data_IF_177224677463
#
_entry.id   IF_177224677463
#
_cell.length_a   1.000
_cell.length_b   1.000
_cell.length_c   1.000
_cell.angle_alpha   90.00
_cell.angle_beta   90.00
_cell.angle_gamma   90.00
#
_symmetry.space_group_name_H-M   'P 1'
#
loop_
_entity.id
_entity.type
_entity.pdbx_description
1 polymer ?
#
# COMPACT_ATOMS: atom_id res chain seq x y z
N UNK A 1 9.74 -3.79 -22.47
CA UNK A 1 9.87 -3.16 -21.19
C UNK A 1 8.24 -3.10 -20.82
N UNK A 2 8.32 -2.07 -21.50
CA UNK A 2 6.33 -1.71 -21.38
C UNK A 2 5.19 -3.39 -21.25
N UNK A 3 5.98 -4.63 -22.12
CA UNK A 3 5.20 -5.43 -22.01
C UNK A 3 5.21 -6.33 -20.79
N UNK A 4 6.83 -6.13 -20.32
CA UNK A 4 6.73 -7.02 -19.03
C UNK A 4 6.40 -6.02 -17.81
N UNK A 5 5.98 -4.90 -17.81
CA UNK A 5 5.35 -4.66 -17.13
C UNK A 5 3.81 -4.39 -17.11
N UNK A 6 3.07 -4.65 -18.44
CA UNK A 6 1.94 -4.80 -18.53
C UNK A 6 1.55 -6.33 -18.12
N UNK A 7 2.46 -7.61 -17.88
CA UNK A 7 1.90 -8.50 -17.43
C UNK A 7 2.17 -8.42 -16.45
N UNK A 8 2.95 -8.19 -15.64
CA UNK A 8 3.30 -7.59 -14.37
C UNK A 8 2.11 -7.37 -13.61
N UNK A 9 1.45 -5.82 -14.22
CA UNK A 9 0.51 -5.52 -13.70
C UNK A 9 -0.63 -6.30 -13.57
N UNK A 10 -1.15 -6.93 -14.80
CA UNK A 10 -1.88 -7.65 -15.18
C UNK A 10 -2.40 -9.50 -14.48
N UNK A 11 -1.13 -9.74 -14.04
CA UNK A 11 -1.06 -11.33 -12.74
C UNK A 11 -1.11 -10.92 -11.57
N UNK A 12 -0.10 -10.01 -11.17
CA UNK A 12 -0.20 -9.60 -9.83
C UNK A 12 0.77 -11.00 -8.66
N UNK A 13 0.94 -11.91 -9.68
CA UNK A 13 1.37 -13.44 -8.61
C UNK A 13 2.68 -13.81 -9.03
N UNK A 14 3.67 -13.57 -8.24
CA UNK A 14 5.11 -13.68 -8.26
C UNK A 14 6.14 -13.21 -8.74
N UNK A 15 6.08 -13.16 -9.99
CA UNK A 15 6.56 -13.32 -11.48
C UNK A 15 6.91 -11.51 -11.46
N UNK A 16 5.97 -10.75 -11.63
CA UNK A 16 5.94 -9.26 -11.60
C UNK A 16 7.22 -8.82 -10.93
N UNK A 17 8.04 -9.34 -9.59
CA UNK A 17 9.19 -9.07 -9.13
C UNK A 17 10.25 -9.20 -10.14
N UNK A 18 10.36 -10.34 -11.21
CA UNK A 18 11.14 -10.60 -11.69
C UNK A 18 11.40 -9.77 -12.88
N UNK A 19 10.24 -9.47 -13.49
CA UNK A 19 10.64 -8.01 -14.15
C UNK A 19 10.36 -6.82 -13.83
N UNK A 20 9.90 -6.39 -12.25
CA UNK A 20 11.31 -5.36 -11.86
C UNK A 20 12.33 -5.41 -11.83
N UNK A 21 12.75 -6.47 -11.06
CA UNK A 21 14.49 -6.39 -11.43
C UNK A 21 15.08 -6.39 -12.42
N UNK A 22 14.39 -7.31 -13.82
CA UNK A 22 14.68 -6.97 -14.98
C UNK A 22 14.73 -5.83 -15.15
N UNK A 23 13.95 -5.02 -15.43
CA UNK A 23 13.68 -3.65 -15.66
C UNK A 23 14.46 -2.55 -15.01
N UNK A 24 14.85 -3.03 -13.68
CA UNK A 24 15.99 -2.31 -12.81
C UNK A 24 16.87 -1.66 -13.45
N UNK A 25 17.55 -3.47 -13.79
CA UNK A 25 18.69 -3.01 -14.45
C UNK A 25 18.77 -2.51 -15.97
N UNK A 26 18.05 -2.44 -16.48
CA UNK A 26 18.14 -1.87 -17.87
C UNK A 26 17.59 -0.11 -17.74
N UNK A 27 17.04 0.01 -16.45
CA UNK A 27 17.03 1.48 -16.51
C UNK A 27 18.14 2.41 -15.87
N UNK A 28 18.62 1.48 -15.13
CA UNK A 28 20.25 1.90 -14.88
C UNK A 28 21.19 2.11 -16.63
N UNK A 29 21.60 0.85 -16.67
CA UNK A 29 22.49 0.84 -18.32
C UNK A 29 22.17 1.91 -18.66
N UNK A 30 20.95 2.53 -19.03
CA UNK A 30 20.38 3.63 -19.74
C UNK A 30 21.20 5.27 -19.97
N UNK A 31 21.23 5.10 -18.21
CA UNK A 31 21.14 6.78 -17.94
C UNK A 31 22.87 6.79 -17.87
N UNK A 32 23.80 5.72 -18.54
CA UNK A 32 24.78 6.35 -18.67
C UNK A 32 25.14 6.69 -20.58
N UNK A 33 23.85 6.79 -20.98
CA UNK A 33 24.63 7.44 -22.61
C UNK A 33 23.76 8.25 -22.59
N UNK A 34 24.54 9.51 -23.47
CA UNK A 34 24.03 10.91 -23.55
C UNK A 34 23.23 11.33 -24.84
N UNK A 35 22.25 11.75 -24.83
CA UNK A 35 20.96 12.71 -25.58
C UNK A 35 21.66 13.08 -27.02
N UNK A 36 21.19 11.72 -28.55
CA UNK A 36 20.81 12.86 -29.40
C UNK A 36 20.42 12.37 -30.67
N UNK A 37 18.89 12.69 -30.66
CA UNK A 37 18.09 12.91 -31.96
C UNK A 37 16.65 13.71 -31.57
N UNK A 38 15.23 13.57 -32.52
CA UNK A 38 13.85 13.76 -31.87
C UNK A 38 13.65 12.76 -31.90
N UNK A 39 14.34 11.20 -32.24
CA UNK A 39 13.77 10.00 -31.81
C UNK A 39 13.90 9.88 -29.97
N UNK A 40 15.18 10.63 -29.80
CA UNK A 40 15.18 10.31 -28.34
C UNK A 40 14.36 10.76 -27.97
N UNK A 41 13.21 11.82 -27.73
CA UNK A 41 12.26 12.25 -26.62
C UNK A 41 10.99 10.96 -26.63
N UNK A 42 10.93 10.73 -27.46
CA UNK A 42 9.48 9.43 -27.39
C UNK A 42 10.45 7.87 -26.82
N UNK A 43 11.71 8.18 -26.99
CA UNK A 43 12.27 7.17 -26.01
C UNK A 43 12.22 7.45 -24.32
N UNK A 44 12.31 9.01 -24.21
CA UNK A 44 12.36 9.76 -23.00
C UNK A 44 11.16 9.80 -22.55
N UNK A 45 10.21 10.17 -22.86
CA UNK A 45 8.89 10.02 -22.33
C UNK A 45 8.78 8.08 -22.02
N UNK A 46 9.07 7.36 -22.74
CA UNK A 46 8.59 5.62 -22.71
C UNK A 46 9.53 5.84 -21.38
N UNK A 47 10.85 6.13 -21.17
CA UNK A 47 12.02 6.07 -20.45
C UNK A 47 11.69 6.22 -18.99
N UNK A 48 10.31 7.80 -18.67
CA UNK A 48 10.17 8.15 -17.51
C UNK A 48 9.01 7.38 -17.41
N UNK A 49 8.06 6.53 -18.49
CA UNK A 49 6.96 6.60 -17.86
C UNK A 49 7.36 5.17 -17.53
N UNK A 50 8.12 4.27 -17.63
CA UNK A 50 8.60 2.79 -17.21
C UNK A 50 9.03 3.03 -15.98
N UNK A 51 10.15 4.06 -15.76
CA UNK A 51 10.55 4.65 -14.93
C UNK A 51 9.14 5.30 -13.51
N UNK A 52 8.30 5.68 -13.60
CA UNK A 52 7.59 5.74 -12.74
C UNK A 52 6.49 4.76 -12.55
N UNK A 53 6.29 3.61 -13.35
CA UNK A 53 5.54 2.69 -13.40
C UNK A 53 6.71 1.54 -12.35
N UNK A 54 7.72 1.39 -12.90
CA UNK A 54 8.79 0.51 -12.03
C UNK A 54 8.71 1.06 -10.46
N UNK A 55 8.66 2.50 -10.58
CA UNK A 55 8.81 3.02 -8.77
C UNK A 55 7.13 2.47 -8.28
N UNK A 56 6.08 2.59 -8.73
CA UNK A 56 5.08 2.35 -8.43
C UNK A 56 4.73 1.07 -7.66
N UNK A 57 5.24 -0.03 -9.01
CA UNK A 57 5.31 -1.40 -8.67
C UNK A 57 6.09 -1.92 -6.82
N UNK A 58 7.57 -1.25 -7.14
CA UNK A 58 8.28 -0.98 -5.96
C UNK A 58 7.48 -1.03 -4.78
N UNK A 59 7.16 0.07 -4.91
CA UNK A 59 6.40 0.66 -3.57
C UNK A 59 5.20 0.19 -3.08
N UNK A 60 4.55 -0.47 -4.12
CA UNK A 60 3.14 -0.85 -3.50
C UNK A 60 3.36 -2.23 -3.73
N UNK A 61 4.36 -3.15 -4.56
CA UNK A 61 4.59 -4.50 -4.06
C UNK A 61 5.28 -4.72 -2.84
N UNK A 62 6.28 -4.22 -2.42
CA UNK A 62 6.41 -3.89 -1.24
C UNK A 62 6.20 -4.42 -0.16
N UNK A 63 4.52 -3.55 -0.25
CA UNK A 63 3.78 -3.66 0.85
C UNK A 63 2.82 -5.44 0.97
N UNK A 64 2.69 -6.17 -0.21
CA UNK A 64 2.30 -7.26 -0.05
C UNK A 64 3.28 -8.31 -0.60
N UNK A 65 4.78 -8.00 -0.73
CA UNK A 65 5.63 -9.17 -1.00
C UNK A 65 6.48 -9.68 0.25
N UNK A 66 6.87 -10.81 0.30
CA UNK A 66 7.60 -11.15 1.62
C UNK A 66 9.01 -10.16 1.88
N UNK A 67 9.70 -10.06 2.92
CA UNK A 67 10.76 -9.24 3.12
C UNK A 67 12.07 -9.70 2.40
N UNK A 68 12.70 -9.21 1.41
CA UNK A 68 13.97 -9.53 0.63
C UNK A 68 13.48 -10.25 -0.55
N UNK A 69 12.17 -10.34 -0.90
CA UNK A 69 12.05 -10.60 -2.25
C UNK A 69 11.99 -9.81 -3.29
N UNK A 70 12.38 -8.49 -3.02
CA UNK A 70 12.44 -7.33 -3.76
C UNK A 70 14.39 -6.54 -3.48
N UNK A 71 14.55 -6.55 -4.47
CA UNK A 71 15.69 -5.56 -4.26
C UNK A 71 15.90 -3.99 -3.84
N UNK A 72 16.42 -3.49 -3.44
CA UNK A 72 16.74 -2.59 -2.67
C UNK A 72 15.90 -1.24 -3.52
N UNK A 73 15.04 -0.66 -3.55
CA UNK A 73 14.45 0.52 -4.26
C UNK A 73 15.49 0.95 -5.37
N UNK A 74 15.07 1.81 -6.43
CA UNK A 74 15.69 2.58 -7.23
C UNK A 74 15.69 3.77 -6.34
N UNK A 75 14.63 4.23 -5.47
CA UNK A 75 14.81 5.63 -4.88
C UNK A 75 16.31 5.47 -3.83
N UNK A 76 17.35 6.07 -4.54
CA UNK A 76 18.06 6.75 -4.13
C UNK A 76 17.82 7.56 -3.04
N UNK A 77 18.35 8.53 -2.14
CA UNK A 77 18.60 9.09 -0.81
C UNK A 77 18.77 10.74 -2.23
N UNK A 78 18.73 10.66 -3.20
CA UNK A 78 19.18 11.37 -4.12
C UNK A 78 17.82 11.73 -5.08
N UNK A 79 16.81 10.78 -5.15
CA UNK A 79 15.72 10.92 -5.92
C UNK A 79 14.63 11.81 -4.71
N UNK A 80 14.91 13.00 -4.98
CA UNK A 80 14.06 13.97 -3.86
C UNK A 80 12.46 13.99 -3.77
N UNK A 81 11.83 14.40 -3.02
CA UNK A 81 10.57 14.27 -2.63
C UNK A 81 9.17 14.87 -4.34
N UNK A 82 9.93 15.33 -5.31
CA UNK A 82 9.20 16.02 -6.48
C UNK A 82 9.21 14.53 -7.36
N UNK A 83 9.89 13.08 -6.73
CA UNK A 83 9.68 12.13 -7.72
C UNK A 83 8.47 11.75 -7.42
N UNK A 84 7.88 11.70 -6.02
CA UNK A 84 6.35 11.04 -5.40
C UNK A 84 5.61 12.10 -6.12
N UNK A 85 6.16 13.32 -5.68
CA UNK A 85 5.13 14.43 -6.64
C UNK A 85 4.80 14.54 -7.76
N UNK A 86 5.65 14.37 -8.56
CA UNK A 86 5.47 13.80 -9.65
C UNK A 86 4.38 12.57 -9.98
N UNK A 87 4.50 11.48 -9.52
CA UNK A 87 3.85 10.41 -9.42
C UNK A 87 1.89 10.67 -8.75
N UNK A 88 1.90 11.44 -7.86
CA UNK A 88 0.94 11.73 -7.69
C UNK A 88 -0.51 12.29 -8.85
N UNK A 89 0.45 12.98 -10.17
CA UNK A 89 0.11 13.88 -10.82
C UNK A 89 -0.32 12.38 -12.03
N UNK A 90 0.97 12.07 -12.28
CA UNK A 90 0.76 10.83 -13.68
C UNK A 90 0.97 9.48 -13.01
N UNK A 91 1.01 8.86 -11.94
CA UNK A 91 0.76 7.71 -11.59
C UNK A 91 -1.13 7.19 -11.77
N UNK A 92 -0.80 6.29 -12.31
CA UNK A 92 -2.02 5.20 -12.46
C UNK A 92 -2.93 5.24 -10.86
N UNK A 93 -2.10 4.85 -9.94
CA UNK A 93 -2.79 4.54 -8.47
C UNK A 93 -3.61 5.71 -7.88
N UNK A 94 -3.38 7.18 -8.06
CA UNK A 94 -4.25 7.82 -7.62
C UNK A 94 -4.02 8.53 -6.11
N UNK A 95 -2.99 7.43 -5.79
CA UNK A 95 -2.05 7.87 -4.22
C UNK A 95 -1.84 9.11 -3.96
N UNK A 96 -1.91 9.93 -2.80
CA UNK A 96 -1.51 11.42 -2.75
C UNK A 96 -0.04 11.08 -2.27
N UNK A 97 1.34 11.67 -2.86
CA UNK A 97 2.52 11.89 -3.03
C UNK A 97 3.20 11.49 -1.70
N UNK A 98 2.72 12.18 -0.65
CA UNK A 98 2.80 12.23 0.70
C UNK A 98 3.00 10.59 1.36
N UNK A 99 1.46 10.34 1.19
CA UNK A 99 0.87 8.34 1.62
C UNK A 99 2.02 7.56 0.89
N UNK A 100 2.35 7.70 -0.57
CA UNK A 100 3.14 7.11 -1.15
C UNK A 100 4.80 6.92 -0.19
N UNK A 101 5.32 8.11 -0.01
CA UNK A 101 6.44 8.16 1.06
C UNK A 101 6.44 7.90 2.16
N UNK A 102 5.36 7.38 2.89
CA UNK A 102 4.97 6.98 4.20
C UNK A 102 5.14 5.69 3.96
N UNK A 103 4.57 5.15 2.92
CA UNK A 103 4.27 3.61 2.05
C UNK A 103 6.28 3.60 2.39
N UNK A 104 6.62 3.93 1.61
CA UNK A 104 8.27 3.25 1.28
C UNK A 104 8.60 3.48 2.33
N UNK A 105 8.92 4.56 3.61
CA UNK A 105 9.82 4.87 4.08
C UNK A 105 8.78 3.60 5.43
N UNK A 106 7.70 3.22 5.82
CA UNK A 106 7.15 2.14 6.87
C UNK A 106 8.20 0.79 5.83
N UNK A 107 8.39 0.42 4.47
CA UNK A 107 8.62 -0.69 3.94
C UNK A 107 10.37 -0.89 4.10
N UNK A 108 11.07 0.37 4.31
CA UNK A 108 12.52 0.79 4.41
C UNK A 108 12.68 0.41 5.39
N UNK A 109 12.08 0.63 6.76
CA UNK A 109 12.48 0.90 8.17
C UNK A 109 12.38 -0.02 8.49
N UNK A 110 11.25 -1.04 8.41
CA UNK A 110 10.50 -1.91 9.06
C UNK A 110 10.42 -3.85 8.45
N UNK A 111 10.54 -3.20 7.03
CA UNK A 111 10.47 -4.56 6.65
C UNK A 111 11.72 -5.07 6.52
N UNK A 112 13.08 -5.59 7.23
CA UNK A 112 14.00 -6.29 7.11
C UNK A 112 15.07 -5.39 6.18
N UNK A 113 16.20 -5.05 6.30
CA UNK A 113 17.76 -4.47 6.00
C UNK A 113 18.98 -5.68 6.03
N UNK A 114 19.28 -6.34 4.81
CA UNK A 114 20.66 -6.83 4.61
C UNK A 114 21.60 -6.15 5.12
N UNK A 115 21.83 -4.90 5.39
CA UNK A 115 22.93 -3.96 5.50
C UNK A 115 22.50 -2.48 6.17
N UNK A 116 23.29 -3.58 7.96
CA UNK A 116 22.97 -2.44 8.79
C UNK A 116 24.05 -0.84 8.64
N UNK A 117 24.76 -1.00 7.75
CA UNK A 117 25.74 -0.27 7.63
C UNK A 117 25.02 1.53 6.29
N UNK A 118 23.72 0.94 5.86
CA UNK A 118 22.91 1.80 5.37
C UNK A 118 22.40 2.93 6.67
N UNK A 119 22.93 4.52 6.32
CA UNK A 119 22.02 5.40 7.05
C UNK A 119 20.21 4.92 6.24
N UNK A 120 19.01 5.44 7.19
CA UNK A 120 17.98 4.87 7.15
C UNK A 120 17.26 6.20 5.99
N UNK A 121 16.13 6.09 5.15
CA UNK A 121 16.00 7.44 4.28
C UNK A 121 15.10 8.58 5.23
N UNK A 122 15.34 9.92 5.12
CA UNK A 122 14.65 10.67 5.62
C UNK A 122 13.57 10.90 4.75
N UNK A 123 12.72 11.84 5.28
CA UNK A 123 11.33 11.74 5.57
C UNK A 123 11.18 13.38 5.48
N UNK A 124 11.06 13.67 3.93
CA UNK A 124 11.00 14.75 3.51
C UNK A 124 9.56 15.72 3.22
N UNK A 125 8.68 15.05 3.76
CA UNK A 125 7.01 16.06 4.05
C UNK A 125 7.39 16.40 5.25
N UNK A 126 6.99 17.59 5.80
CA UNK A 126 6.70 18.51 6.78
C UNK A 126 5.18 18.48 7.70
N UNK A 127 5.77 18.11 8.86
CA UNK A 127 3.92 18.01 9.39
C UNK A 127 4.34 18.48 11.10
N UNK A 128 3.54 19.25 11.58
CA UNK A 128 3.74 18.94 12.89
C UNK A 128 3.88 18.02 13.96
N UNK A 129 3.69 17.24 13.60
CA UNK A 129 3.55 15.68 14.27
C UNK A 129 5.15 15.01 13.88
N UNK A 130 5.71 15.46 12.78
CA UNK A 130 7.24 14.86 12.24
C UNK A 130 7.89 16.04 12.12
N UNK A 131 9.08 16.86 12.76
CA UNK A 131 9.49 18.27 12.18
C UNK A 131 10.54 17.58 10.90
N UNK A 132 10.67 18.58 10.46
CA UNK A 132 11.16 18.61 9.15
C UNK A 132 12.95 17.70 9.47
N UNK A 133 13.45 16.92 8.34
CA UNK A 133 14.43 16.36 8.72
C UNK A 133 14.67 15.58 10.20
N UNK A 134 13.70 15.40 10.53
CA UNK A 134 13.10 13.92 11.71
C UNK A 134 13.41 12.55 11.21
N UNK A 135 13.81 11.65 11.37
CA UNK A 135 13.77 10.39 11.31
C UNK A 135 12.63 9.36 11.98
N UNK A 136 11.96 9.51 11.52
CA UNK A 136 10.54 8.79 12.05
C UNK A 136 10.78 7.29 12.52
N UNK A 137 11.82 6.62 12.12
CA UNK A 137 12.22 5.74 12.99
C UNK A 137 13.07 5.25 14.28
N UNK A 138 13.10 6.17 14.59
CA UNK A 138 13.64 6.36 16.28
C UNK A 138 12.82 7.51 16.73
N UNK A 139 11.24 7.43 16.04
CA UNK A 139 10.24 8.25 17.18
C UNK A 139 9.34 7.22 17.48
N UNK A 140 8.47 7.56 18.32
CA UNK A 140 7.41 6.36 19.00
C UNK A 140 6.24 5.91 18.03
N UNK A 141 6.58 4.54 17.43
CA UNK A 141 5.72 4.32 16.19
C UNK A 141 4.23 4.82 16.41
N UNK A 142 3.19 5.60 17.42
CA UNK A 142 2.54 6.40 17.30
C UNK A 142 2.71 7.86 16.71
N UNK A 143 3.83 8.17 16.69
CA UNK A 143 3.99 9.60 15.76
C UNK A 143 4.13 9.58 14.53
N UNK A 144 4.16 8.27 13.37
CA UNK A 144 3.85 8.09 12.33
C UNK A 144 2.69 7.95 12.34
N UNK A 145 1.65 7.48 13.23
CA UNK A 145 -0.07 6.96 12.82
C UNK A 145 -0.57 8.24 13.00
N UNK A 146 0.17 9.08 13.95
CA UNK A 146 -0.32 10.57 13.65
C UNK A 146 -0.38 11.67 12.56
N UNK A 147 0.52 11.58 12.08
CA UNK A 147 1.42 11.93 10.93
C UNK A 147 0.60 11.68 9.73
N UNK A 148 0.00 10.24 9.59
CA UNK A 148 -0.78 10.12 8.72
C UNK A 148 -2.53 10.33 8.63
N UNK A 149 -3.10 10.31 9.91
CA UNK A 149 -4.20 11.28 10.62
C UNK A 149 -4.17 12.28 10.12
N UNK A 150 -3.03 13.09 10.29
CA UNK A 150 -2.91 14.75 10.02
C UNK A 150 -3.14 14.91 8.41
N UNK A 151 -2.93 14.44 7.74
CA UNK A 151 -2.88 14.47 6.10
C UNK A 151 -4.42 14.85 6.08
N UNK A 152 -4.74 15.96 5.59
CA UNK A 152 -5.68 16.67 4.84
C UNK A 152 -6.10 16.16 3.70
N UNK A 153 -7.67 15.46 3.35
CA UNK A 153 -7.71 15.13 2.05
C UNK A 153 -8.72 16.22 1.44
N UNK A 154 -9.00 17.13 2.00
CA UNK A 154 -9.45 18.61 1.39
C UNK A 154 -8.18 19.42 0.67
N UNK A 155 -7.61 19.81 1.37
CA UNK A 155 -6.12 20.52 1.40
C UNK A 155 -5.81 19.66 0.15
N UNK A 156 -5.54 18.75 0.29
CA UNK A 156 -5.01 17.96 -1.00
C UNK A 156 -6.17 17.97 -2.35
N UNK A 157 -6.91 17.55 -2.29
CA UNK A 157 -8.28 17.97 -3.17
C UNK A 157 -8.26 19.25 -4.39
N UNK A 158 -7.99 19.88 -2.96
CA UNK A 158 -7.98 21.65 -3.52
C UNK A 158 -6.69 21.75 -4.10
N UNK A 159 -5.20 21.23 -3.73
CA UNK A 159 -4.24 21.29 -5.00
C UNK A 159 -4.22 20.73 -5.73
N UNK A 160 -5.29 19.53 -6.15
CA UNK A 160 -4.90 19.03 -7.28
C UNK A 160 -6.13 19.46 -8.60
N UNK A 161 -6.56 20.73 -7.77
CA UNK A 161 -7.40 21.95 -8.62
C UNK A 161 -6.35 22.72 -9.58
N UNK A 162 -5.23 22.74 -9.33
CA UNK A 162 -3.64 23.21 -10.42
C UNK A 162 -3.77 22.28 -11.32
N UNK A 163 -3.94 21.05 -11.25
CA UNK A 163 -3.35 19.79 -12.21
C UNK A 163 -4.58 19.78 -13.28
N UNK A 164 -5.47 19.15 -12.52
CA UNK A 164 -6.93 18.32 -12.56
C UNK A 164 -8.00 19.71 -12.38
N UNK A 165 -8.85 20.58 -12.93
CA UNK A 165 -9.41 20.68 -12.41
C UNK A 165 -11.02 20.29 -12.76
N UNK A 166 -11.90 19.72 -11.21
CA UNK A 166 -13.15 19.32 -11.19
C UNK A 166 -14.15 20.17 -10.60
N UNK A 167 -15.23 20.43 -11.28
CA UNK A 167 -16.50 20.73 -10.42
C UNK A 167 -16.97 20.38 -9.70
N UNK A 168 -16.80 19.40 -8.54
CA UNK A 168 -16.99 18.35 -7.85
C UNK A 168 -15.94 17.94 -6.91
N UNK A 169 -15.26 18.12 -6.26
CA UNK A 169 -13.95 17.43 -5.25
C UNK A 169 -14.88 16.96 -4.64
N UNK A 170 -16.33 16.12 -4.14
CA UNK A 170 -16.22 15.16 -3.54
C UNK A 170 -15.85 13.71 -3.24
N UNK A 171 -15.82 13.68 -4.66
CA UNK A 171 -15.26 11.98 -5.31
C UNK A 171 -13.82 11.99 -4.57
N UNK A 172 -13.23 13.28 -4.98
CA UNK A 172 -11.25 13.12 -4.87
C UNK A 172 -11.06 13.41 -3.46
N UNK A 173 -12.02 14.17 -2.63
CA UNK A 173 -11.61 14.31 -1.27
C UNK A 173 -12.07 12.69 -0.80
N UNK A 174 -13.13 11.98 -1.45
CA UNK A 174 -13.64 10.26 -0.85
C UNK A 174 -11.83 9.74 -1.06
N UNK A 175 -11.64 9.35 -2.89
CA UNK A 175 -10.12 9.16 -2.71
C UNK A 175 -9.05 9.21 -2.07
N UNK A 176 -8.92 10.57 -1.48
CA UNK A 176 -7.62 10.75 -0.53
C UNK A 176 -7.92 10.37 0.80
N UNK A 177 -9.36 10.30 1.46
CA UNK A 177 -9.77 9.59 2.48
C UNK A 177 -9.19 7.82 2.26
N UNK A 178 -9.78 7.63 1.80
CA UNK A 178 -9.82 5.90 1.21
C UNK A 178 -8.27 5.99 1.64
N UNK A 179 -7.26 6.50 1.02
CA UNK A 179 -5.83 6.26 0.61
C UNK A 179 -5.30 6.79 1.96
N UNK A 180 -5.86 7.51 2.90
CA UNK A 180 -4.98 7.87 4.58
C UNK A 180 -5.78 7.05 5.51
N UNK A 181 -6.83 6.19 4.66
CA UNK A 181 -7.61 5.36 5.74
C UNK A 181 -6.83 3.53 5.78
N UNK A 182 -6.09 3.52 4.26
CA UNK A 182 -5.76 2.55 4.12
C UNK A 182 -4.47 2.51 4.47
N UNK A 183 -3.59 3.37 4.07
CA UNK A 183 -1.66 3.64 4.57
C UNK A 183 -2.09 3.74 6.07
N UNK A 184 -3.01 4.03 6.92
CA UNK A 184 -2.86 3.80 8.10
C UNK A 184 -3.17 2.48 8.87
N UNK A 185 -3.78 2.17 8.33
CA UNK A 185 -4.05 0.26 8.63
C UNK A 185 -3.15 -0.66 7.77
N UNK A 186 -2.43 -0.51 7.00
CA UNK A 186 -1.11 -1.02 6.56
C UNK A 186 0.03 -0.64 7.91
N UNK A 187 0.12 0.95 7.98
CA UNK A 187 1.27 0.80 8.83
C UNK A 187 0.65 0.92 10.07
N UNK A 188 -0.21 0.73 10.36
CA UNK A 188 0.04 0.14 11.75
C UNK A 188 -0.63 -1.29 12.65
N UNK A 189 -0.59 -1.90 11.32
CA UNK A 189 -0.28 -3.26 10.97
C UNK A 189 1.20 -3.90 11.24
N UNK A 190 2.05 -3.31 10.30
CA UNK A 190 3.59 -3.52 10.15
C UNK A 190 3.65 -2.88 11.67
N UNK A 191 3.31 -2.12 12.07
CA UNK A 191 3.88 -1.48 13.55
C UNK A 191 3.85 -2.37 14.56
N UNK A 192 2.61 -3.15 14.76
CA UNK A 192 1.58 -3.64 15.84
C UNK A 192 3.00 -5.11 15.89
N UNK A 193 3.24 -5.69 14.67
CA UNK A 193 4.40 -6.99 14.73
C UNK A 193 5.32 -6.36 14.06
N UNK A 194 6.23 -6.18 14.30
CA UNK A 194 7.42 -5.77 13.37
C UNK A 194 7.98 -7.07 12.88
N UNK A 195 8.37 -7.28 11.76
CA UNK A 195 9.42 -8.80 11.50
C UNK A 195 10.74 -8.63 12.04
N UNK A 196 11.03 -9.63 12.41
CA UNK A 196 12.24 -10.16 13.78
C UNK A 196 13.50 -9.57 13.44
N UNK A 197 13.43 -9.11 11.93
CA UNK A 197 15.00 -8.32 11.33
C UNK A 197 14.58 -6.92 10.46
N UNK A 198 13.67 -6.52 10.93
CA UNK A 198 13.29 -4.51 10.66
C UNK A 198 14.67 -3.88 11.67
N UNK A 199 14.77 -2.72 11.15
CA UNK A 199 15.43 -2.10 11.88
C UNK A 199 15.03 -0.77 12.95
N UNK A 200 13.97 -1.24 12.90
CA UNK A 200 13.13 -0.27 13.61
C UNK A 200 12.39 -1.26 14.75
N UNK A 201 12.26 -0.77 16.13
CA UNK A 201 12.27 -1.61 17.21
C UNK A 201 10.43 -0.83 17.82
N UNK A 202 9.75 -1.62 17.48
CA UNK A 202 8.44 -1.19 18.07
C UNK A 202 8.16 -1.63 19.40
N UNK A 203 7.58 -0.27 19.58
CA UNK A 203 6.95 -0.22 21.57
C UNK A 203 5.99 -0.19 21.78
N UNK A 204 4.55 -0.43 20.51
CA UNK A 204 3.23 -0.82 20.61
C UNK A 204 3.24 -1.86 20.89
N UNK A 205 2.52 -2.39 22.15
CA UNK A 205 1.88 -4.12 22.26
C UNK A 205 0.46 -3.55 21.20
N UNK A 206 0.16 -4.22 20.32
CA UNK A 206 -0.81 -4.47 19.66
C UNK A 206 -1.40 -3.53 18.75
N UNK A 207 -2.86 -3.56 18.14
CA UNK A 207 -3.21 -2.48 17.42
C UNK A 207 -4.24 -1.11 18.11
N UNK A 208 -3.52 0.20 17.15
CA UNK A 208 -4.27 1.37 17.68
C UNK A 208 -5.62 1.04 18.02
N UNK A 209 -6.10 1.90 19.10
CA UNK A 209 -7.64 1.98 19.60
C UNK A 209 -8.61 1.98 18.64
N UNK A 210 -8.38 3.25 17.75
CA UNK A 210 -8.98 3.16 16.72
C UNK A 210 -9.07 2.82 15.03
N UNK A 211 -8.27 1.75 14.90
CA UNK A 211 -7.87 0.75 14.26
C UNK A 211 -9.37 0.19 13.26
N UNK A 212 -9.81 -0.68 14.50
CA UNK A 212 -11.53 -1.04 14.00
C UNK A 212 -12.55 -0.17 13.80
N UNK A 213 -12.40 1.57 13.82
CA UNK A 213 -12.73 2.58 13.64
C UNK A 213 -12.77 3.33 12.21
N UNK A 214 -11.52 3.24 12.06
CA UNK A 214 -10.65 3.41 10.76
C UNK A 214 -10.98 2.38 9.56
N UNK A 215 -10.94 1.11 9.78
CA UNK A 215 -11.38 0.02 9.06
C UNK A 215 -12.90 0.28 8.92
N UNK A 216 -13.61 0.89 9.38
CA UNK A 216 -15.28 0.74 9.05
C UNK A 216 -15.49 1.80 8.34
N UNK A 217 -14.53 3.26 8.72
CA UNK A 217 -14.41 4.30 7.80
C UNK A 217 -14.32 3.98 6.28
N UNK A 218 -12.86 3.45 6.12
CA UNK A 218 -12.81 2.65 4.94
C UNK A 218 -13.56 1.86 3.92
N UNK A 219 -14.22 0.91 5.11
CA UNK A 219 -15.14 0.10 4.38
C UNK A 219 -16.67 1.04 3.66
N UNK A 220 -16.80 2.20 4.47
CA UNK A 220 -18.07 2.85 4.52
C UNK A 220 -17.39 4.29 3.29
N UNK A 221 -16.52 4.38 2.85
CA UNK A 221 -15.55 5.14 1.89
C UNK A 221 -15.63 4.86 0.40
N UNK A 222 -14.96 3.52 0.48
CA UNK A 222 -14.93 3.09 -0.37
C UNK A 222 -16.17 2.62 -1.70
N UNK A 223 -17.18 2.45 -1.21
CA UNK A 223 -18.66 2.83 -2.29
C UNK A 223 -18.93 4.13 -2.89
N UNK A 224 -18.36 5.77 -1.79
CA UNK A 224 -18.92 6.68 -2.69
C UNK A 224 -17.87 6.94 -3.76
N UNK A 225 -16.84 5.83 -4.33
CA UNK A 225 -16.22 6.37 -5.49
C UNK A 225 -17.25 5.61 -6.95
N UNK A 226 -17.95 6.02 -7.88
CA UNK A 226 -18.54 5.37 -8.77
C UNK A 226 -18.00 4.81 -9.53
N UNK A 227 -18.12 4.00 -10.10
CA UNK A 227 -17.88 2.60 -11.18
C UNK A 227 -17.07 3.42 -11.99
N UNK A 228 -18.01 4.65 -12.77
CA UNK A 228 -17.65 5.26 -13.99
C UNK A 228 -16.72 6.46 -13.66
N UNK A 229 -16.23 6.70 -12.42
CA UNK A 229 -15.34 7.42 -12.42
C UNK A 229 -14.01 6.77 -12.51
N UNK A 230 -13.02 7.51 -13.22
CA UNK A 230 -11.70 7.09 -14.08
C UNK A 230 -10.83 7.00 -12.71
N UNK A 231 -11.18 6.94 -11.44
CA UNK A 231 -9.84 6.64 -10.21
C UNK A 231 -10.70 5.12 -9.25
N UNK A 232 -11.98 4.44 -9.90
CA UNK A 232 -12.59 3.87 -9.66
C UNK A 232 -11.37 2.18 -9.50
N UNK A 233 -10.32 2.15 -10.62
CA UNK A 233 -9.26 0.99 -10.63
C UNK A 233 -8.42 1.85 -9.14
N UNK A 234 -8.03 2.85 -8.77
CA UNK A 234 -6.72 3.01 -8.18
C UNK A 234 -7.92 2.36 -6.19
N UNK A 235 -8.68 2.01 -6.21
CA UNK A 235 -9.39 0.86 -5.57
C UNK A 235 -8.96 -0.31 -4.98
N UNK A 236 -8.37 -1.16 -6.15
CA UNK A 236 -7.54 -2.57 -5.84
C UNK A 236 -6.82 -2.49 -4.71
N UNK A 237 -5.81 -1.83 -4.32
CA UNK A 237 -4.89 -2.12 -2.98
C UNK A 237 -5.96 -1.42 -1.71
N UNK A 238 -6.87 -0.09 -1.73
CA UNK A 238 -7.35 0.05 -0.40
C UNK A 238 -8.34 -0.88 -0.13
N UNK A 239 -9.02 -1.51 -1.31
CA UNK A 239 -10.02 -2.06 -0.58
C UNK A 239 -9.78 -3.66 -0.56
N UNK A 240 -8.02 -4.37 -0.89
CA UNK A 240 -7.39 -5.26 -0.54
C UNK A 240 -7.60 -5.22 1.04
N UNK A 241 -6.56 -4.44 1.44
CA UNK A 241 -5.99 -3.34 2.71
C UNK A 241 -7.59 -3.57 3.63
N UNK A 242 -8.84 -3.29 3.23
CA UNK A 242 -9.55 -3.00 3.67
C UNK A 242 -10.22 -4.03 3.85
N UNK A 243 -10.19 -5.21 3.30
CA UNK A 243 -10.25 -6.65 3.21
C UNK A 243 -9.99 -7.78 4.24
N UNK A 244 -8.48 -7.60 4.46
CA UNK A 244 -7.84 -8.09 4.93
C UNK A 244 -8.03 -7.68 6.22
N UNK A 245 -8.30 -6.25 6.82
CA UNK A 245 -8.74 -5.61 7.69
C UNK A 245 -10.16 -6.14 8.64
N UNK A 246 -10.94 -6.20 7.79
CA UNK A 246 -12.67 -6.85 8.01
C UNK A 246 -12.40 -7.75 8.64
N UNK A 247 -13.15 -7.77 9.72
CA UNK A 247 -13.65 -8.79 11.29
C UNK A 247 -15.07 -8.91 10.87
N UNK A 248 -15.95 -8.28 10.20
CA UNK A 248 -17.48 -8.53 10.10
C UNK A 248 -17.71 -9.15 8.17
N UNK A 249 -18.39 -10.35 8.60
CA UNK A 249 -18.86 -11.49 7.73
C UNK A 249 -19.99 -10.72 6.74
N UNK A 250 -20.47 -9.85 7.20
CA UNK A 250 -21.60 -9.07 6.78
C UNK A 250 -21.20 -7.85 5.82
N UNK A 251 -19.83 -7.80 5.94
CA UNK A 251 -19.30 -6.54 5.59
C UNK A 251 -17.97 -7.12 4.04
N UNK A 252 -18.28 -8.39 4.25
CA UNK A 252 -17.21 -9.06 2.99
C UNK A 252 -17.84 -9.31 1.41
N UNK A 253 -19.05 -9.69 1.22
CA UNK A 253 -19.61 -8.86 0.27
C UNK A 253 -19.01 -8.00 -0.68
N UNK A 254 -19.51 -6.54 0.22
CA UNK A 254 -19.39 -5.37 -0.60
C UNK A 254 -18.11 -5.09 -1.22
N UNK A 255 -17.10 -5.81 0.01
CA UNK A 255 -15.67 -5.76 -0.71
C UNK A 255 -15.72 -6.64 -2.10
N UNK A 256 -15.92 -7.73 -1.89
CA UNK A 256 -15.93 -8.48 -2.94
C UNK A 256 -16.31 -8.10 -4.52
N UNK A 257 -17.75 -7.41 -4.22
CA UNK A 257 -18.65 -6.74 -5.08
C UNK A 257 -17.97 -5.34 -5.64
N UNK A 258 -17.24 -4.84 -4.69
CA UNK A 258 -15.95 -3.92 -5.01
C UNK A 258 -14.77 -4.34 -6.50
N UNK A 259 -14.33 -5.69 -5.09
CA UNK A 259 -13.39 -6.22 -6.78
C UNK A 259 -13.54 -6.45 -7.70
N UNK A 260 -14.63 -7.41 -7.48
CA UNK A 260 -15.76 -7.39 -8.85
C UNK A 260 -15.86 -6.56 -10.15
N UNK A 261 -16.39 -5.23 -9.59
CA UNK A 261 -16.80 -4.27 -10.41
C UNK A 261 -15.58 -3.59 -11.00
N UNK A 262 -14.09 -3.51 -10.41
CA UNK A 262 -13.27 -3.33 -10.95
C UNK A 262 -12.41 -4.41 -11.59
N UNK A 263 -12.36 -5.46 -11.29
CA UNK A 263 -12.23 -6.45 -12.59
C UNK A 263 -12.91 -6.10 -13.89
N UNK A 264 -14.48 -5.90 -13.80
CA UNK A 264 -14.92 -6.25 -14.94
C UNK A 264 -14.66 -4.77 -16.10
N UNK A 265 -14.42 -3.52 -15.45
CA UNK A 265 -13.91 -2.64 -15.77
C UNK A 265 -12.67 -2.43 -16.04
N UNK A 266 -11.33 -3.10 -15.43
CA UNK A 266 -9.77 -3.02 -16.11
C UNK A 266 -9.83 -4.57 -16.44
N UNK A 267 -10.18 -5.68 -16.47
CA UNK A 267 -10.14 -6.97 -16.70
C UNK A 267 -8.94 -7.44 -16.59
N UNK A 268 -8.39 -7.28 -15.36
CA UNK A 268 -7.23 -7.50 -14.67
C UNK A 268 -6.78 -8.54 -13.90
N UNK A 269 -6.51 -10.07 -14.41
CA UNK A 269 -5.94 -10.92 -13.50
C UNK A 269 -5.89 -10.65 -11.76
N UNK A 270 -5.24 -9.76 -11.78
CA UNK A 270 -4.61 -8.96 -10.31
C UNK A 270 -5.86 -9.00 -9.80
N UNK A 271 -6.67 -8.55 -9.95
CA UNK A 271 -8.56 -7.63 -9.03
C UNK A 271 -8.96 -9.22 -9.01
N UNK A 272 -8.77 -10.06 -9.70
CA UNK A 272 -9.25 -11.97 -8.99
C UNK A 272 -8.24 -12.41 -8.19
N UNK A 273 -7.06 -12.20 -8.33
CA UNK A 273 -6.27 -12.48 -7.69
C UNK A 273 -6.44 -12.07 -5.98
N UNK A 274 -6.18 -11.03 -5.87
CA UNK A 274 -7.07 -10.04 -4.85
C UNK A 274 -8.07 -10.22 -4.30
N UNK A 275 -9.18 -10.61 -4.91
CA UNK A 275 -10.68 -11.01 -4.25
C UNK A 275 -10.06 -12.77 -3.70
N UNK A 276 -9.56 -13.45 -4.18
CA UNK A 276 -9.20 -14.81 -4.02
C UNK A 276 -8.29 -14.95 -2.55
N UNK A 277 -7.35 -13.92 -3.04
CA UNK A 277 -6.44 -14.11 -1.59
C UNK A 277 -7.21 -13.74 -0.02
N UNK A 278 -7.81 -12.28 -0.47
CA UNK A 278 -8.88 -12.22 0.76
C UNK A 278 -10.09 -13.12 1.17
N UNK A 279 -10.57 -14.28 -0.17
CA UNK A 279 -11.66 -15.01 0.49
C UNK A 279 -10.72 -16.65 1.18
N UNK A 280 -9.50 -16.36 0.80
CA UNK A 280 -8.36 -17.69 1.52
C UNK A 280 -8.37 -17.37 2.77
N UNK A 281 -7.78 -15.93 3.30
CA UNK A 281 -7.74 -15.39 4.30
C UNK A 281 -8.90 -15.21 5.35
N UNK A 282 -10.21 -14.77 4.83
CA UNK A 282 -11.11 -15.14 5.41
C UNK A 282 -11.76 -16.77 6.05
N UNK A 283 -11.66 -17.42 5.23
CA UNK A 283 -11.78 -18.74 5.43
C UNK A 283 -10.65 -19.37 6.54
N UNK A 284 -9.59 -19.19 6.57
CA UNK A 284 -8.49 -19.43 7.04
C UNK A 284 -9.05 -19.06 9.00
N UNK A 285 -9.38 -17.37 8.89
CA UNK A 285 -9.70 -16.62 9.67
C UNK A 285 -10.88 -17.37 10.48
N UNK A 286 -12.13 -17.61 10.14
CA UNK A 286 -13.42 -18.18 10.03
C UNK A 286 -13.35 -19.52 10.89
N UNK A 287 -12.33 -20.97 9.77
CA UNK A 287 -11.90 -21.70 10.74
C UNK A 287 -11.16 -21.63 11.74
N UNK A 288 -10.18 -20.84 11.95
CA UNK A 288 -9.90 -20.73 13.39
C UNK A 288 -10.67 -20.33 14.30
N UNK A 289 -11.33 -19.35 14.30
CA UNK A 289 -12.54 -18.79 15.19
C UNK A 289 -13.54 -19.90 16.05
N UNK A 290 -13.76 -20.97 15.04
CA UNK A 290 -14.42 -22.13 14.98
C UNK A 290 -13.84 -23.22 15.59
N UNK A 291 -12.67 -23.92 15.83
CA UNK A 291 -12.05 -24.31 16.46
C UNK A 291 -12.09 -24.27 18.12
N UNK A 292 -11.57 -22.89 17.94
CA UNK A 292 -11.28 -22.01 19.44
C UNK A 292 -12.74 -22.13 20.20
N UNK A 293 -14.06 -21.95 19.80
CA UNK A 293 -15.46 -22.12 19.92
C UNK A 293 -15.35 -23.42 20.63
N UNK A 294 -14.83 -24.41 19.63
CA UNK A 294 -15.19 -25.89 20.06
C UNK A 294 -14.47 -26.46 21.31
N UNK A 295 -13.10 -25.64 21.33
CA UNK A 295 -11.95 -26.24 22.48
C UNK A 295 -12.17 -25.75 24.13
N UNK A 296 -13.39 -24.56 23.64
CA UNK A 296 -13.31 -23.42 24.71
C UNK A 296 -13.94 -23.77 26.72
N UNK A 297 -13.53 -23.72 27.30
CA UNK A 297 -13.79 -24.48 28.61
C UNK A 297 -15.29 -24.06 28.79
N UNK A 298 -16.21 -25.28 29.25
CA UNK A 298 -17.96 -24.64 29.33
C UNK A 298 -17.93 -23.65 30.31
N UNK A 299 -17.22 -23.48 31.48
CA UNK A 299 -17.38 -22.92 32.56
C UNK A 299 -16.16 -21.62 32.41
N UNK A 300 -15.72 -21.10 31.54
CA UNK A 300 -15.20 -19.90 31.33
C UNK A 300 -15.98 -18.81 31.22
N UNK A 301 -15.49 -17.82 32.61
CA UNK A 301 -16.40 -16.14 32.66
C UNK A 301 -16.95 -15.42 31.64
N UNK A 302 -18.11 -15.20 31.25
CA UNK A 302 -18.63 -14.17 30.59
C UNK A 302 -17.41 -12.93 30.37
N UNK A 303 -16.32 -13.05 29.60
CA UNK A 303 -15.36 -11.77 29.28
C UNK A 303 -16.16 -11.52 28.19
N UNK A 304 -16.20 -9.97 28.08
CA UNK A 304 -16.73 -9.54 26.63
C UNK A 304 -15.68 -9.83 25.78
N UNK A 305 -16.19 -10.56 24.38
CA UNK A 305 -15.29 -11.22 23.17
C UNK A 305 -15.09 -9.57 22.60
N UNK A 306 -14.15 -8.91 23.69
CA UNK A 306 -13.21 -7.96 22.39
C UNK A 306 -11.79 -8.90 22.71
N UNK A 307 -12.12 -10.04 22.51
CA UNK A 307 -10.33 -11.60 22.26
C UNK A 307 -10.18 -10.60 21.39
N UNK A 308 -8.94 -9.65 20.92
CA UNK A 308 -8.05 -9.58 19.65
C UNK A 308 -7.81 -10.64 18.71
N UNK A 309 -8.65 -10.52 17.81
CA UNK A 309 -8.59 -11.67 16.98
C UNK A 309 -6.97 -11.38 16.37
N UNK A 310 -6.04 -12.24 16.54
CA UNK A 310 -4.69 -12.58 16.84
C UNK A 310 -4.31 -13.21 14.91
N UNK A 311 -5.07 -13.05 13.92
CA UNK A 311 -5.40 -12.98 12.42
C UNK A 311 -4.21 -11.98 12.08
N UNK A 312 -3.07 -11.83 12.17
CA UNK A 312 -2.07 -10.83 11.20
C UNK A 312 -1.49 -11.48 9.77
N UNK A 313 -2.63 -10.85 8.94
CA UNK A 313 -2.63 -10.96 7.42
C UNK A 313 -1.33 -10.91 6.78
N UNK A 314 -0.51 -9.95 7.47
CA UNK A 314 0.90 -9.69 7.05
C UNK A 314 1.94 -11.12 7.31
N UNK A 315 1.12 -11.99 8.17
CA UNK A 315 2.28 -12.78 8.59
C UNK A 315 1.29 -13.95 7.26
N UNK A 316 0.30 -13.79 7.23
CA UNK A 316 -0.53 -15.00 6.31
C UNK A 316 0.19 -14.77 4.96
N UNK A 317 0.33 -13.72 4.45
CA UNK A 317 1.18 -13.69 3.19
C UNK A 317 2.31 -13.67 3.30
N UNK A 318 2.89 -13.78 3.88
CA UNK A 318 4.16 -13.91 4.10
C UNK A 318 4.50 -15.43 4.54
N UNK A 319 3.25 -16.19 4.87
CA UNK A 319 4.03 -17.54 4.68
C UNK A 319 3.03 -18.30 3.17
N UNK A 320 2.26 -16.94 2.76
CA UNK A 320 2.02 -17.86 1.40
C UNK A 320 2.53 -18.42 0.26
N UNK A 321 4.16 -17.87 0.60
CA UNK A 321 5.51 -18.37 -0.28
C UNK A 321 4.89 -17.45 -1.60
N UNK A 322 4.20 -17.03 -2.14
CA UNK A 322 3.67 -15.99 -2.93
C UNK A 322 3.63 -14.23 -2.67
N UNK A 323 4.35 -14.04 -3.56
CA UNK A 323 4.66 -11.77 -3.43
C UNK A 323 4.07 -11.43 -4.06
N UNK A 324 2.53 -11.11 -3.68
CA UNK A 324 1.88 -10.63 -4.57
C UNK A 324 1.84 -8.74 -4.78
N UNK A 325 1.27 -8.06 -6.10
CA UNK A 325 1.23 -6.86 -6.81
C UNK A 325 -0.11 -6.78 -6.51
N UNK A 326 -1.13 -5.92 -5.79
CA UNK A 326 -2.55 -5.58 -6.23
C UNK A 326 -2.43 -4.26 -6.04
N UNK A 327 -2.71 -3.57 -7.39
CA UNK A 327 -3.00 -2.28 -7.81
C UNK A 327 -3.29 -1.67 -9.47
#
# INVERSE_FOLDING_TARGET
>A
MVLALMDAIESGDGAWKYHLEGAKKLLVSRQSKSPSSPTQRMIDWLDAFVFDSCLIMQVMGATLARPGSLSKPFYSSDIGPETLKRLEETAWIGCPAYLLEVIFFVHEGWCVDPDPSTNPPAMNYSSTFLPKGSNPLLQPPTALLQHIQAFDPVAWAEEMQSFLHLPDLSVRTALATIWRAAVYLYTSRVLSRPRAHGRAKSTIPGLPPDHKAITNLLIQKIPLIPVADDHFKCLIWPTFIAGAECTDPSLRPILLQTLSAIYYDVTSVNVRNAAWVLSLMWQKRDSRRAQQQQDGDPFGSFVHDDGEDDFDWIQELDDSRIDWLFI
#
